data_IF_551930063131
#
_entry.id   IF_551930063131
#
_cell.length_a   1.000
_cell.length_b   1.000
_cell.length_c   1.000
_cell.angle_alpha   90.00
_cell.angle_beta   90.00
_cell.angle_gamma   90.00
#
_symmetry.space_group_name_H-M   'P 1'
#
loop_
_entity.id
_entity.type
_entity.pdbx_description
1 polymer ?
#
# COMPACT_ATOMS: atom_id res chain seq x y z
N UNK A 1 19.93 -20.11 31.18
CA UNK A 1 19.05 -19.94 30.31
C UNK A 1 19.92 -19.25 28.93
N UNK A 2 19.37 -20.42 28.13
CA UNK A 2 20.60 -20.36 26.72
C UNK A 2 19.59 -19.02 25.66
N UNK A 3 20.07 -18.28 25.88
CA UNK A 3 19.80 -16.89 24.71
C UNK A 3 19.84 -17.45 23.17
N UNK A 4 20.80 -17.96 22.95
CA UNK A 4 20.77 -18.71 21.42
C UNK A 4 19.83 -19.27 21.29
N UNK A 5 19.32 -20.09 21.74
CA UNK A 5 17.79 -21.02 21.50
C UNK A 5 16.37 -20.09 21.34
N UNK A 6 16.42 -18.93 22.02
CA UNK A 6 15.26 -18.29 21.83
C UNK A 6 15.55 -17.44 20.51
N UNK A 7 16.61 -16.58 19.83
CA UNK A 7 16.61 -16.12 18.65
C UNK A 7 15.89 -16.60 17.84
N UNK A 8 15.68 -17.78 17.12
CA UNK A 8 15.26 -18.75 16.26
C UNK A 8 13.62 -19.00 16.33
N UNK A 9 13.69 -18.71 17.77
CA UNK A 9 11.65 -18.66 17.99
C UNK A 9 11.28 -17.26 17.99
N UNK A 10 11.51 -16.57 18.44
CA UNK A 10 11.27 -15.11 18.50
C UNK A 10 11.10 -14.31 16.65
N UNK A 11 12.24 -14.90 16.04
CA UNK A 11 12.32 -14.36 14.58
C UNK A 11 10.87 -15.06 14.31
N UNK A 12 10.70 -16.30 14.37
CA UNK A 12 9.34 -17.14 13.74
C UNK A 12 8.27 -16.95 13.96
N UNK A 13 8.16 -16.33 15.90
CA UNK A 13 6.76 -15.61 16.09
C UNK A 13 6.70 -14.01 15.60
N UNK A 14 7.88 -13.47 15.59
CA UNK A 14 7.62 -12.03 14.80
C UNK A 14 7.52 -11.64 13.51
N UNK A 15 7.65 -12.84 12.77
CA UNK A 15 7.22 -13.21 11.35
C UNK A 15 6.02 -13.36 11.28
N UNK A 16 5.37 -14.41 12.17
CA UNK A 16 4.50 -14.83 11.90
C UNK A 16 3.19 -13.24 12.71
N UNK A 17 4.06 -12.72 13.40
CA UNK A 17 2.87 -11.60 13.76
C UNK A 17 2.81 -10.43 12.90
N UNK A 18 3.54 -10.38 12.34
CA UNK A 18 4.29 -9.25 11.00
C UNK A 18 3.06 -9.18 9.64
N UNK A 19 2.79 -10.81 9.62
CA UNK A 19 1.97 -11.32 8.22
C UNK A 19 0.73 -11.22 8.79
N UNK A 20 0.18 -11.89 9.88
CA UNK A 20 -1.04 -11.72 10.37
C UNK A 20 -1.62 -10.11 10.49
N UNK A 21 -0.66 -9.07 11.19
CA UNK A 21 -0.91 -7.56 11.05
C UNK A 21 -1.48 -7.34 9.76
N UNK A 22 -0.39 -7.63 8.92
CA UNK A 22 -0.27 -7.23 7.32
C UNK A 22 -1.87 -7.75 6.73
N UNK A 23 -1.76 -9.29 6.77
CA UNK A 23 -2.99 -10.05 5.88
C UNK A 23 -4.43 -9.22 6.85
N UNK A 24 -4.56 -9.22 8.15
CA UNK A 24 -6.02 -8.71 8.72
C UNK A 24 -6.48 -7.05 8.57
N UNK A 25 -5.19 -6.55 8.12
CA UNK A 25 -5.34 -5.00 7.62
C UNK A 25 -6.07 -4.68 7.01
N UNK A 26 -7.26 -3.90 6.97
CA UNK A 26 -8.38 -3.28 5.73
C UNK A 26 -6.98 -2.24 5.02
N UNK A 27 -5.69 -1.50 5.70
CA UNK A 27 -5.35 -0.56 5.04
C UNK A 27 -4.36 -1.18 4.19
N UNK A 28 -3.66 -2.35 4.26
CA UNK A 28 -2.66 -2.53 3.42
C UNK A 28 -2.98 -3.62 2.51
N UNK A 29 -3.57 -3.09 1.27
CA UNK A 29 -4.40 -4.15 0.44
C UNK A 29 -3.14 -4.58 -0.84
N UNK A 30 -2.19 -3.16 -0.92
CA UNK A 30 -1.19 -3.49 -1.57
C UNK A 30 0.16 -3.96 -1.11
N UNK A 31 -0.09 -5.09 0.14
CA UNK A 31 0.87 -5.90 0.88
C UNK A 31 0.36 -7.02 1.01
N UNK A 32 -0.95 -7.07 0.86
CA UNK A 32 -1.47 -8.26 1.15
C UNK A 32 -1.39 -9.22 -0.09
N UNK A 33 -1.30 -8.86 -1.55
CA UNK A 33 -1.09 -10.03 -2.34
C UNK A 33 -0.04 -9.76 -3.75
N UNK A 34 1.39 -9.07 -2.64
CA UNK A 34 2.43 -8.75 -3.40
C UNK A 34 3.13 -10.02 -3.99
N UNK A 35 2.94 -10.22 -5.50
CA UNK A 35 3.93 -11.32 -5.68
C UNK A 35 5.06 -10.32 -6.23
N UNK A 36 6.20 -11.01 -6.53
CA UNK A 36 7.40 -10.67 -7.37
C UNK A 36 7.60 -11.82 -8.13
N UNK A 37 7.78 -10.90 -9.62
CA UNK A 37 7.97 -11.88 -10.20
C UNK A 37 9.45 -12.51 -10.70
N UNK A 38 10.19 -13.86 -10.64
CA UNK A 38 11.58 -14.30 -10.65
C UNK A 38 11.82 -15.33 -11.36
N UNK A 39 12.48 -14.82 -12.66
CA UNK A 39 12.62 -15.58 -13.97
C UNK A 39 11.21 -16.05 -14.21
N UNK A 40 10.13 -15.01 -14.52
CA UNK A 40 9.18 -15.46 -15.34
C UNK A 40 8.11 -15.68 -14.16
N UNK A 41 8.31 -16.59 -13.05
CA UNK A 41 7.51 -17.21 -11.98
C UNK A 41 6.76 -16.46 -10.88
N UNK A 42 5.32 -16.07 -10.42
CA UNK A 42 4.55 -15.63 -9.70
C UNK A 42 4.92 -16.09 -8.45
N UNK A 43 5.85 -15.39 -7.24
CA UNK A 43 6.24 -15.72 -5.80
C UNK A 43 5.50 -14.54 -5.36
N UNK A 44 4.97 -15.35 -4.09
CA UNK A 44 4.32 -14.14 -2.85
C UNK A 44 6.02 -13.52 -2.39
N UNK A 45 5.85 -12.74 -2.50
CA UNK A 45 7.50 -11.96 -1.13
C UNK A 45 6.89 -11.77 -0.06
N UNK A 46 7.72 -12.35 0.85
CA UNK A 46 7.94 -12.02 2.48
C UNK A 46 7.67 -10.90 2.63
N UNK A 47 6.77 -10.52 3.55
CA UNK A 47 6.31 -9.39 3.91
C UNK A 47 7.73 -8.18 4.72
N UNK A 48 8.73 -9.24 5.23
CA UNK A 48 10.05 -8.25 5.61
C UNK A 48 11.18 -8.34 5.04
N UNK A 49 10.67 -8.73 3.41
CA UNK A 49 11.86 -8.70 2.10
C UNK A 49 12.24 -7.36 2.12
N UNK A 50 13.07 -6.68 1.82
CA UNK A 50 13.74 -5.48 1.73
C UNK A 50 12.77 -4.96 0.24
N UNK A 51 12.60 -3.84 0.28
CA UNK A 51 11.89 -3.76 -1.14
C UNK A 51 11.90 -2.58 -2.24
N UNK A 52 12.41 -2.85 -3.25
CA UNK A 52 12.67 -2.05 -4.50
C UNK A 52 12.46 -0.35 -4.14
N UNK A 53 11.07 -0.12 -3.90
CA UNK A 53 11.20 1.58 -3.52
C UNK A 53 11.78 2.15 -2.58
N UNK A 54 12.38 1.15 -1.39
CA UNK A 54 13.36 1.50 -1.11
C UNK A 54 14.94 2.59 -1.23
N UNK A 55 15.19 1.30 -2.65
CA UNK A 55 16.55 1.88 -3.12
C UNK A 55 15.94 3.14 -4.38
N UNK A 56 14.93 4.05 -3.97
CA UNK A 56 14.63 5.07 -4.49
C UNK A 56 15.98 6.63 -4.55
N UNK A 57 16.21 6.90 -4.82
CA UNK A 57 17.78 7.68 -4.61
C UNK A 57 16.71 8.91 -3.64
N UNK A 58 16.29 9.30 -4.21
CA UNK A 58 15.36 10.80 -4.26
C UNK A 58 14.27 10.59 -2.92
N UNK A 59 14.96 11.14 -1.62
CA UNK A 59 13.89 10.80 -0.40
C UNK A 59 12.57 11.33 -0.48
N UNK A 60 12.04 11.99 -1.27
CA UNK A 60 10.75 12.70 -1.20
C UNK A 60 9.99 11.64 -2.19
N UNK A 61 10.68 11.17 -3.19
CA UNK A 61 9.69 9.55 -3.82
C UNK A 61 9.84 8.42 -3.27
N UNK A 62 10.70 8.32 -2.51
CA UNK A 62 10.97 7.34 -1.49
C UNK A 62 9.86 7.18 -0.18
N UNK A 63 10.02 8.22 0.27
CA UNK A 63 9.17 8.85 1.11
C UNK A 63 7.28 8.87 0.57
N UNK A 64 7.23 8.93 -0.40
CA UNK A 64 5.70 9.24 -0.93
C UNK A 64 5.61 7.52 -1.46
N UNK A 65 6.39 7.13 -2.03
CA UNK A 65 6.17 5.66 -2.35
C UNK A 65 5.65 4.61 -0.94
N UNK A 66 6.86 5.14 -0.30
CA UNK A 66 6.22 4.25 1.29
C UNK A 66 5.28 4.81 1.86
N UNK A 67 4.57 5.88 2.27
CA UNK A 67 3.63 6.44 2.15
C UNK A 67 1.93 5.58 1.37
N UNK A 68 2.38 5.39 0.23
CA UNK A 68 1.23 5.20 -0.63
C UNK A 68 1.18 3.57 -0.35
N UNK A 69 2.60 2.86 -0.08
CA UNK A 69 2.44 1.39 0.25
C UNK A 69 1.77 1.16 1.76
N UNK A 70 2.55 1.66 2.13
CA UNK A 70 1.87 1.83 3.39
C UNK A 70 -0.12 2.61 4.41
N UNK A 71 -0.05 3.32 3.29
CA UNK A 71 -1.59 3.24 3.09
C UNK A 71 -1.60 4.40 4.23
N UNK A 72 -0.61 5.47 4.47
CA UNK A 72 0.12 6.90 4.86
C UNK A 72 -0.46 7.60 3.59
N UNK A 73 -0.77 7.58 3.14
CA UNK A 73 -1.58 8.74 1.61
C UNK A 73 -2.81 9.29 2.07
N UNK A 74 -3.10 10.78 1.50
CA UNK A 74 -4.47 11.65 1.36
C UNK A 74 -5.52 10.84 0.37
N UNK A 75 -5.14 9.84 -0.05
CA UNK A 75 -6.48 9.27 -1.33
C UNK A 75 -7.76 9.16 -0.21
N UNK A 76 -9.00 8.85 -0.80
CA UNK A 76 -10.38 8.84 -0.43
C UNK A 76 -10.75 7.52 0.45
N UNK A 77 -9.77 6.63 -0.62
CA UNK A 77 -9.51 5.07 0.67
C UNK A 77 -9.25 5.12 2.14
N UNK A 78 -8.46 6.37 1.82
CA UNK A 78 -7.91 6.46 3.76
C UNK A 78 -8.49 7.10 4.53
N UNK A 79 -8.54 8.61 3.69
CA UNK A 79 -9.26 9.50 4.59
C UNK A 79 -10.33 9.56 4.94
N UNK A 80 -11.56 9.11 3.66
CA UNK A 80 -12.37 9.22 4.62
C UNK A 80 -13.03 7.85 4.96
N UNK A 81 -11.95 6.83 5.25
CA UNK A 81 -12.43 5.59 6.35
C UNK A 81 -12.36 5.68 7.77
N UNK A 82 -12.45 6.63 8.40
CA UNK A 82 -12.47 7.20 9.69
C UNK A 82 -12.93 8.32 9.74
N UNK A 83 -14.03 8.30 11.06
CA UNK A 83 -14.78 9.68 11.30
C UNK A 83 -13.48 10.67 11.50
N UNK A 84 -14.29 11.96 11.33
CA UNK A 84 -13.30 13.04 11.67
C UNK A 84 -14.32 13.78 12.89
N UNK A 85 -13.66 15.25 13.59
CA UNK A 85 -14.15 15.81 14.30
C UNK A 85 -15.82 15.82 13.57
N UNK A 86 -15.85 16.45 12.22
CA UNK A 86 -16.87 17.16 11.54
C UNK A 86 -17.64 15.94 11.24
N UNK A 87 -17.49 14.42 11.16
CA UNK A 87 -18.31 13.48 10.39
C UNK A 87 -17.52 12.60 11.04
N UNK A 88 -18.80 11.90 12.29
CA UNK A 88 -18.51 10.53 13.49
C UNK A 88 -17.86 9.37 12.95
N UNK A 89 -18.98 9.21 11.70
CA UNK A 89 -19.13 7.78 10.77
C UNK A 89 -17.64 7.53 9.85
N UNK A 90 -17.66 6.11 9.32
CA UNK A 90 -16.85 6.12 8.00
C UNK A 90 -17.69 6.13 7.34
N UNK A 91 -16.82 6.60 5.87
CA UNK A 91 -17.67 6.63 4.26
C UNK A 91 -17.74 5.09 4.08
N UNK A 92 -18.88 4.60 3.03
CA UNK A 92 -18.75 2.96 2.86
C UNK A 92 -17.57 3.09 1.71
N UNK A 93 -17.08 1.87 2.01
CA UNK A 93 -15.95 2.28 0.74
C UNK A 93 -15.88 2.46 -1.02
N UNK A 94 -17.43 1.81 -1.24
CA UNK A 94 -17.92 2.06 -2.36
C UNK A 94 -18.38 3.60 -2.80
N UNK A 95 -18.33 4.68 -1.60
CA UNK A 95 -18.64 5.79 -1.84
C UNK A 95 -17.68 6.64 -1.46
N UNK A 96 -16.60 6.28 -1.26
CA UNK A 96 -14.87 7.27 -1.28
C UNK A 96 -14.19 7.18 -2.68
N UNK A 97 -15.05 8.16 -3.36
CA UNK A 97 -14.66 8.37 -4.93
C UNK A 97 -13.97 9.02 -5.29
N UNK A 98 -13.02 8.51 -6.35
CA UNK A 98 -12.01 9.27 -6.83
C UNK A 98 -12.02 10.96 -6.85
N UNK A 99 -11.21 11.74 -6.50
CA UNK A 99 -11.32 13.60 -7.11
C UNK A 99 -11.54 13.81 -8.15
N UNK A 100 -10.77 13.11 -9.19
CA UNK A 100 -10.56 12.88 -10.54
C UNK A 100 -12.17 12.65 -11.28
N UNK A 101 -12.53 11.34 -10.98
CA UNK A 101 -13.58 11.08 -12.17
C UNK A 101 -14.59 11.21 -11.48
N UNK A 102 -14.46 10.75 -9.64
CA UNK A 102 -15.93 10.75 -8.83
C UNK A 102 -16.79 9.65 -9.14
N UNK A 103 -16.57 8.63 -10.32
CA UNK A 103 -17.05 7.38 -10.48
C UNK A 103 -16.64 6.21 -10.45
N UNK A 104 -15.69 6.34 -9.44
CA UNK A 104 -14.93 4.85 -8.76
C UNK A 104 -14.29 5.11 -7.83
N UNK A 105 -13.87 4.43 -6.93
CA UNK A 105 -13.15 3.99 -5.55
C UNK A 105 -11.63 4.74 -5.80
N UNK A 106 -11.66 5.74 -4.99
CA UNK A 106 -9.90 6.62 -5.03
C UNK A 106 -8.96 5.67 -4.22
N UNK A 107 -8.58 4.67 -4.82
CA UNK A 107 -7.65 3.90 -4.10
C UNK A 107 -6.10 3.83 -5.54
N UNK A 108 -4.91 3.62 -4.98
CA UNK A 108 -3.91 3.78 -4.95
C UNK A 108 -3.84 3.48 -6.80
N UNK A 109 -4.19 2.29 -7.18
CA UNK A 109 -4.07 1.68 -8.18
C UNK A 109 -5.46 2.60 -9.73
N UNK A 110 -6.56 2.89 -9.21
CA UNK A 110 -7.25 3.90 -9.66
C UNK A 110 -6.82 4.99 -9.88
N UNK A 111 -6.38 5.92 -8.66
CA UNK A 111 -5.67 7.37 -8.80
C UNK A 111 -4.60 7.28 -9.80
N UNK A 112 -3.63 6.51 -9.69
CA UNK A 112 -2.14 6.62 -10.19
C UNK A 112 -2.10 5.75 -11.63
N UNK A 113 -3.28 4.98 -11.85
CA UNK A 113 -2.95 3.94 -13.09
C UNK A 113 -3.73 4.10 -14.31
N UNK A 114 -5.16 4.25 -13.49
CA UNK A 114 -5.96 3.71 -14.59
C UNK A 114 -7.00 4.98 -14.94
N UNK A 115 -7.38 5.91 -13.93
CA UNK A 115 -8.24 7.06 -14.29
C UNK A 115 -7.84 8.10 -15.27
N UNK A 116 -8.30 8.19 -16.05
CA UNK A 116 -8.18 8.75 -17.25
C UNK A 116 -8.66 10.63 -16.92
N UNK A 117 -9.03 10.80 -16.42
CA UNK A 117 -10.11 12.15 -15.79
C UNK A 117 -8.85 13.53 -15.97
N UNK A 118 -7.56 13.01 -15.16
CA UNK A 118 -6.51 13.50 -15.04
C UNK A 118 -5.95 14.12 -15.91
N UNK A 119 -5.20 15.05 -17.30
CA UNK A 119 -4.81 15.42 -18.38
C UNK A 119 -3.33 14.89 -17.68
N UNK A 120 -3.23 15.71 -16.49
CA UNK A 120 -1.87 15.64 -16.28
C UNK A 120 -1.19 14.09 -15.83
N UNK A 121 -1.81 13.60 -14.84
CA UNK A 121 -1.68 12.01 -14.93
C UNK A 121 -1.64 11.02 -16.02
N UNK A 122 -2.42 11.47 -16.82
CA UNK A 122 -2.18 10.66 -18.12
C UNK A 122 -1.57 11.10 -18.92
N UNK A 123 -0.76 12.33 -19.09
CA UNK A 123 0.75 12.41 -19.92
C UNK A 123 1.74 12.16 -18.98
N UNK A 124 1.71 12.30 -17.88
CA UNK A 124 2.97 11.24 -17.29
C UNK A 124 3.18 9.82 -17.08
N UNK A 125 2.05 9.03 -17.45
CA UNK A 125 1.97 7.93 -17.85
C UNK A 125 2.71 7.51 -18.95
N UNK A 126 2.11 8.45 -19.79
CA UNK A 126 2.16 8.06 -21.32
C UNK A 126 4.06 8.76 -21.38
N UNK A 127 5.04 9.31 -20.94
CA UNK A 127 5.63 9.47 -20.57
C UNK A 127 6.80 8.78 -20.10
N UNK A 128 6.13 7.42 -19.72
CA UNK A 128 6.33 6.21 -18.75
C UNK A 128 6.55 5.61 -18.96
N UNK A 129 5.91 4.94 -20.36
CA UNK A 129 6.16 3.85 -21.37
C UNK A 129 6.26 3.77 -22.83
#
# INVERSE_FOLDING_TARGET
>A
SDIAALEPQLKTALYRHIQESITGSPKLELLHSRATYIAGQRKLASPMEFRPYLKVKGKTHRQALTSLVLSDHRLAIELLRRGTRTRSESVPRALRLCRFCLAAVEDPLHALFVCSASAELRAFRTSFW
#
